data_IF_219071307488
#
_entry.id   IF_219071307488
#
_cell.length_a   1.000
_cell.length_b   1.000
_cell.length_c   1.000
_cell.angle_alpha   90.00
_cell.angle_beta   90.00
_cell.angle_gamma   90.00
#
_symmetry.space_group_name_H-M   'P 1'
#
loop_
_entity.id
_entity.type
_entity.pdbx_description
1 polymer ?
#
# COMPACT_ATOMS: atom_id res chain seq x y z
N UNK A 1 -43.94 26.74 1.25
CA UNK A 1 -42.88 25.60 2.17
C UNK A 1 -42.09 24.97 1.70
N UNK A 2 -40.55 25.80 1.33
CA UNK A 2 -39.46 25.37 0.71
C UNK A 2 -38.45 24.68 1.38
N UNK A 3 -38.64 23.30 0.89
CA UNK A 3 -37.40 22.54 1.99
C UNK A 3 -35.87 22.63 1.39
N UNK A 4 -35.61 23.39 2.11
CA UNK A 4 -33.67 23.39 2.07
C UNK A 4 -33.23 22.22 2.06
N UNK A 5 -32.67 21.13 1.28
CA UNK A 5 -32.04 20.54 1.32
C UNK A 5 -30.50 20.63 1.75
N UNK A 6 -30.07 20.50 2.82
CA UNK A 6 -28.67 20.57 3.29
C UNK A 6 -27.92 19.87 2.84
N UNK A 7 -26.99 19.62 1.70
CA UNK A 7 -26.04 19.21 1.35
C UNK A 7 -24.71 19.14 2.40
N UNK A 8 -25.43 17.47 2.80
CA UNK A 8 -23.84 17.17 3.85
C UNK A 8 -22.69 16.44 2.53
N UNK A 9 -21.76 17.57 2.80
CA UNK A 9 -20.56 16.84 2.35
C UNK A 9 -19.66 16.18 2.86
N UNK A 10 -19.61 14.64 2.75
CA UNK A 10 -19.03 13.85 3.24
C UNK A 10 -17.83 13.95 2.31
N UNK A 11 -16.41 14.93 3.46
CA UNK A 11 -15.34 15.05 3.02
C UNK A 11 -14.73 13.60 2.93
N UNK A 12 -14.62 13.18 2.12
CA UNK A 12 -13.79 11.59 2.31
C UNK A 12 -12.00 12.19 2.07
N UNK A 13 -11.70 12.81 3.47
CA UNK A 13 -10.00 12.38 2.83
C UNK A 13 -9.88 11.48 3.11
N UNK A 14 -8.73 10.73 2.26
CA UNK A 14 -7.68 9.48 2.55
C UNK A 14 -6.53 10.58 2.93
N UNK A 15 -6.60 10.69 4.44
CA UNK A 15 -5.54 10.92 5.30
C UNK A 15 -4.05 10.12 5.08
N UNK A 16 -3.59 10.37 4.30
CA UNK A 16 -2.56 9.91 4.33
C UNK A 16 -2.43 11.32 5.28
N UNK A 17 -2.03 10.60 6.75
CA UNK A 17 -1.59 11.27 7.79
C UNK A 17 -0.25 12.01 7.65
N UNK A 18 -0.47 13.58 7.49
CA UNK A 18 0.89 14.46 7.38
C UNK A 18 1.00 13.65 8.57
N UNK A 19 2.03 13.32 8.92
CA UNK A 19 3.64 13.23 9.76
C UNK A 19 4.09 14.73 10.01
N UNK A 20 3.66 15.37 10.79
CA UNK A 20 4.55 16.36 11.07
C UNK A 20 5.42 15.98 11.88
N UNK A 21 6.40 15.02 11.60
CA UNK A 21 7.63 15.10 12.24
C UNK A 21 8.62 16.12 11.90
N UNK A 22 8.82 16.48 13.30
CA UNK A 22 9.76 17.63 13.80
C UNK A 22 11.01 17.00 13.27
N UNK A 23 10.87 16.41 12.08
CA UNK A 23 12.41 15.57 11.76
C UNK A 23 13.51 17.02 11.72
N UNK A 24 14.70 16.90 12.81
CA UNK A 24 15.59 17.82 13.06
C UNK A 24 16.89 17.63 11.91
N UNK A 25 16.33 18.70 10.96
CA UNK A 25 16.48 18.92 9.45
C UNK A 25 18.20 18.26 8.91
N UNK A 26 18.00 17.61 8.41
CA UNK A 26 18.92 17.22 7.77
C UNK A 26 19.59 18.37 6.59
N UNK A 27 19.78 19.03 6.74
CA UNK A 27 20.28 20.51 6.06
C UNK A 27 21.00 19.96 4.25
N UNK A 28 20.26 19.98 3.54
CA UNK A 28 20.31 19.34 2.52
C UNK A 28 19.13 18.08 1.65
N UNK A 29 18.80 18.03 0.38
CA UNK A 29 18.23 17.26 -0.29
C UNK A 29 18.66 15.91 -0.07
N UNK A 30 17.94 14.91 -0.06
CA UNK A 30 17.98 13.65 0.24
C UNK A 30 18.78 13.18 -1.07
N UNK A 31 20.24 12.61 -0.81
CA UNK A 31 20.99 12.03 -1.98
C UNK A 31 20.90 10.63 -2.45
N UNK A 32 20.35 10.12 -3.09
CA UNK A 32 20.27 8.57 -3.52
C UNK A 32 21.94 7.97 -4.11
N UNK A 33 22.11 7.21 -2.81
CA UNK A 33 22.86 5.91 -2.82
C UNK A 33 22.47 4.46 -3.07
N UNK A 34 23.06 4.08 -3.30
CA UNK A 34 23.22 2.71 -4.16
C UNK A 34 24.22 1.47 -3.28
N UNK A 35 23.74 0.66 -3.05
CA UNK A 35 24.35 0.12 -2.07
C UNK A 35 24.83 -1.44 -2.88
N UNK A 36 26.23 -2.17 -3.05
CA UNK A 36 26.28 -3.11 -2.99
C UNK A 36 25.88 -3.93 -4.86
N UNK A 37 26.76 -2.72 -5.47
CA UNK A 37 26.63 -2.73 -7.06
C UNK A 37 25.03 -2.71 -7.49
N UNK A 38 24.44 -2.39 -6.60
CA UNK A 38 23.00 -1.96 -7.16
C UNK A 38 23.20 -0.52 -8.17
N UNK A 39 22.39 -0.33 -9.08
CA UNK A 39 21.91 0.60 -9.92
C UNK A 39 20.41 1.29 -9.46
N UNK A 40 19.84 3.00 -9.39
CA UNK A 40 18.90 3.22 -9.83
C UNK A 40 18.60 4.01 -10.59
N UNK A 41 17.97 4.28 -11.10
CA UNK A 41 17.77 4.91 -12.44
C UNK A 41 16.17 6.29 -12.60
N UNK A 42 15.76 6.66 -12.66
CA UNK A 42 14.46 7.65 -12.80
C UNK A 42 13.85 6.80 -14.21
N UNK A 43 12.82 6.05 -13.80
CA UNK A 43 12.27 5.56 -15.10
C UNK A 43 10.69 6.25 -15.59
N UNK A 44 9.93 6.95 -14.69
CA UNK A 44 8.94 7.60 -15.66
C UNK A 44 8.73 8.59 -13.98
N UNK A 45 7.88 9.34 -15.04
CA UNK A 45 7.37 10.25 -14.33
C UNK A 45 5.87 11.16 -14.25
N UNK A 46 5.18 11.78 -13.94
CA UNK A 46 3.41 12.31 -14.58
C UNK A 46 2.56 12.17 -13.25
N UNK A 47 2.96 10.97 -12.44
CA UNK A 47 2.22 10.52 -11.51
C UNK A 47 2.12 11.91 -10.19
N UNK A 48 1.30 11.48 -9.05
CA UNK A 48 1.03 12.16 -7.95
C UNK A 48 1.56 11.50 -6.74
N UNK A 49 0.89 10.18 -6.44
CA UNK A 49 1.75 9.72 -5.85
C UNK A 49 1.49 7.88 -5.64
N UNK A 50 2.18 7.17 -6.90
CA UNK A 50 1.99 5.81 -7.23
C UNK A 50 2.17 4.93 -5.76
N UNK A 51 1.09 3.87 -5.70
CA UNK A 51 0.79 2.68 -4.68
C UNK A 51 1.36 1.58 -4.87
N UNK A 52 0.93 1.28 -6.47
CA UNK A 52 1.14 -0.15 -6.77
C UNK A 52 1.08 -0.08 -8.25
N UNK A 53 2.11 -1.13 -8.84
CA UNK A 53 1.97 -1.49 -10.00
C UNK A 53 2.03 -2.92 -10.59
N UNK A 54 1.76 -3.47 -11.90
CA UNK A 54 1.11 -4.41 -12.50
C UNK A 54 1.86 -4.40 -13.62
N UNK A 55 2.45 -5.65 -14.37
CA UNK A 55 2.34 -5.72 -15.87
C UNK A 55 1.82 -6.85 -16.83
N UNK A 56 0.72 -6.59 -17.60
CA UNK A 56 0.32 -7.38 -18.30
C UNK A 56 -0.28 -6.71 -19.53
N UNK A 57 -0.24 -8.01 -20.67
CA UNK A 57 -0.45 -7.51 -22.26
C UNK A 57 0.36 -6.40 -22.66
N UNK A 58 1.77 -6.21 -22.37
CA UNK A 58 2.52 -5.74 -23.00
C UNK A 58 2.40 -4.27 -22.46
N UNK A 59 2.30 -4.04 -21.56
CA UNK A 59 2.15 -2.72 -20.85
C UNK A 59 2.46 -2.80 -19.29
N UNK A 60 3.25 -1.62 -18.87
CA UNK A 60 2.75 -1.52 -17.00
C UNK A 60 1.72 -0.50 -16.85
N UNK A 61 1.02 -0.90 -15.99
CA UNK A 61 -0.06 -0.36 -15.20
C UNK A 61 1.00 0.66 -13.86
N UNK A 62 0.19 1.51 -13.65
CA UNK A 62 0.62 2.01 -12.12
C UNK A 62 -0.78 2.57 -11.46
N UNK A 63 -1.01 2.33 -10.47
CA UNK A 63 -1.94 2.52 -9.70
C UNK A 63 -1.60 4.23 -8.91
N UNK A 64 -2.41 5.09 -8.86
CA UNK A 64 -2.07 6.33 -8.17
C UNK A 64 -3.04 6.66 -7.17
N UNK A 65 -2.52 7.67 -5.82
CA UNK A 65 -3.79 7.43 -4.91
C UNK A 65 -3.79 8.95 -4.68
N UNK A 66 -3.38 9.59 -6.00
CA UNK A 66 -3.51 11.26 -5.98
C UNK A 66 -2.47 11.89 -4.66
N UNK A 67 -3.09 13.38 -5.00
CA UNK A 67 -2.48 14.28 -3.91
C UNK A 67 -3.06 14.62 -2.31
N UNK A 68 -2.60 14.65 -1.79
CA UNK A 68 -3.23 14.72 -0.06
C UNK A 68 -4.48 16.46 -0.71
N UNK A 69 -5.85 15.71 -0.18
CA UNK A 69 -6.66 17.11 -0.55
C UNK A 69 -8.02 16.82 -0.44
N UNK A 70 -8.76 17.15 -0.59
CA UNK A 70 -10.22 17.64 0.08
C UNK A 70 -10.92 16.72 -1.39
N UNK A 71 -10.25 16.82 -2.87
CA UNK A 71 -10.84 16.41 -3.79
C UNK A 71 -9.91 14.85 -4.45
N UNK A 72 -10.49 13.83 -4.61
CA UNK A 72 -9.25 13.06 -5.00
C UNK A 72 -9.54 12.70 -6.48
N UNK A 73 -8.01 12.63 -6.59
CA UNK A 73 -7.58 13.05 -8.00
C UNK A 73 -6.20 12.28 -8.26
N UNK A 74 -6.35 11.14 -7.87
CA UNK A 74 -5.48 9.94 -8.46
C UNK A 74 -6.20 8.72 -9.61
N UNK A 75 -5.72 8.07 -9.78
CA UNK A 75 -5.91 7.27 -11.10
C UNK A 75 -5.42 5.91 -11.28
N UNK A 76 -5.72 5.51 -12.22
CA UNK A 76 -5.07 4.08 -13.24
C UNK A 76 -4.44 4.93 -14.69
N UNK A 77 -3.09 4.44 -14.39
CA UNK A 77 -2.15 5.00 -15.63
C UNK A 77 -1.37 3.93 -16.06
N UNK A 78 -1.18 4.13 -17.63
CA UNK A 78 -0.06 3.58 -18.18
C UNK A 78 1.38 3.76 -17.86
N UNK A 79 1.79 3.27 -18.21
CA UNK A 79 3.74 4.04 -18.27
C UNK A 79 3.91 3.43 -19.24
N UNK A 80 4.76 4.38 -19.99
CA UNK A 80 5.49 4.33 -21.28
C UNK A 80 6.50 4.96 -21.71
N UNK A 81 7.37 4.73 -21.93
CA UNK A 81 8.52 5.94 -22.76
C UNK A 81 8.84 7.07 -21.11
N UNK A 82 8.58 6.53 -19.96
CA UNK A 82 9.32 7.66 -18.99
C UNK A 82 8.02 8.41 -18.72
N UNK A 83 6.70 7.89 -19.28
CA UNK A 83 5.44 9.31 -19.00
C UNK A 83 4.17 8.20 -18.58
N UNK A 84 3.60 8.89 -17.99
CA UNK A 84 2.25 8.17 -17.28
C UNK A 84 0.87 8.82 -18.01
N UNK A 85 0.54 7.60 -18.50
CA UNK A 85 -0.62 8.51 -19.28
C UNK A 85 -1.95 7.58 -18.80
N UNK A 86 -3.30 8.63 -17.54
CA UNK A 86 -4.16 8.17 -17.37
C UNK A 86 -5.31 7.48 -18.47
N UNK A 87 -5.85 6.21 -17.77
CA UNK A 87 -6.77 5.76 -18.71
C UNK A 87 -7.87 6.66 -18.02
N UNK A 88 -8.94 6.93 -19.30
CA UNK A 88 -9.73 7.76 -18.61
C UNK A 88 -11.14 7.19 -17.98
N UNK A 89 -11.80 7.75 -17.46
CA UNK A 89 -13.22 7.65 -16.74
C UNK A 89 -12.45 5.81 -15.68
N UNK A 90 -12.11 6.66 -14.83
CA UNK A 90 -10.82 5.42 -14.17
C UNK A 90 -12.03 5.73 -12.48
N UNK A 91 -10.90 4.59 -11.91
CA UNK A 91 -11.25 5.16 -10.43
C UNK A 91 -10.25 6.61 -10.14
N UNK A 92 -10.93 7.33 -8.74
CA UNK A 92 -9.57 8.33 -8.50
C UNK A 92 -8.72 8.05 -7.47
N UNK A 93 -8.96 6.69 -7.03
CA UNK A 93 -7.86 6.22 -5.54
C UNK A 93 -7.33 4.79 -6.31
N UNK A 94 -6.39 4.67 -6.81
CA UNK A 94 -5.58 3.38 -6.48
C UNK A 94 -4.74 3.06 -5.47
N UNK A 95 -5.27 2.03 -4.79
CA UNK A 95 -4.33 0.98 -3.53
C UNK A 95 -3.73 -0.13 -3.71
N UNK A 96 -4.37 -0.87 -4.71
CA UNK A 96 -3.32 -1.85 -5.27
C UNK A 96 -3.65 -2.40 -6.88
N UNK A 97 -2.75 -3.10 -7.17
CA UNK A 97 -2.80 -3.74 -8.71
C UNK A 97 -2.56 -5.19 -8.63
N UNK A 98 -2.88 -5.59 -9.44
CA UNK A 98 -2.53 -7.50 -9.72
C UNK A 98 -3.03 -7.82 -11.26
N UNK A 99 -2.13 -8.54 -11.86
CA UNK A 99 -2.26 -8.99 -13.14
C UNK A 99 -2.60 -10.54 -12.86
N UNK A 100 -4.04 -10.74 -13.35
CA UNK A 100 -3.93 -12.06 -13.20
C UNK A 100 -4.63 -12.61 -14.39
N UNK A 101 -4.26 -13.86 -15.31
CA UNK A 101 -5.27 -14.47 -16.51
C UNK A 101 -5.91 -13.72 -17.29
N UNK A 102 -4.95 -12.47 -18.23
CA UNK A 102 -5.46 -11.48 -18.76
C UNK A 102 -6.24 -10.65 -18.56
N UNK A 103 -6.35 -10.25 -16.96
CA UNK A 103 -7.08 -9.11 -16.23
C UNK A 103 -6.24 -8.51 -15.55
N UNK A 104 -6.73 -6.99 -15.38
CA UNK A 104 -6.45 -6.14 -14.35
C UNK A 104 -7.28 -6.23 -13.41
N UNK A 105 -6.70 -6.79 -12.30
CA UNK A 105 -7.56 -6.64 -10.52
C UNK A 105 -7.04 -5.21 -10.01
N UNK A 106 -7.99 -4.27 -9.43
CA UNK A 106 -7.54 -3.03 -8.14
C UNK A 106 -8.16 -3.03 -7.63
N UNK A 107 -7.96 -2.42 -6.45
CA UNK A 107 -8.61 -1.74 -5.20
C UNK A 107 -8.24 -0.03 -5.42
N UNK A 108 -9.73 0.19 -5.36
CA UNK A 108 -9.52 1.44 -5.95
C UNK A 108 -11.06 1.95 -5.34
N UNK A 109 -10.81 3.17 -5.10
CA UNK A 109 -11.86 4.27 -5.25
C UNK A 109 -12.75 5.07 -6.75
N UNK A 110 -13.73 5.11 -6.54
CA UNK A 110 -14.67 6.02 -7.82
C UNK A 110 -15.63 6.63 -7.16
N UNK A 111 -16.38 7.94 -7.60
CA UNK A 111 -17.19 8.80 -7.54
C UNK A 111 -18.48 8.28 -8.00
N UNK A 112 -19.12 7.65 -7.02
CA UNK A 112 -20.29 7.27 -7.06
C UNK A 112 -21.79 8.27 -6.90
N UNK A 113 -22.39 8.19 -7.47
CA UNK A 113 -23.58 9.60 -7.44
C UNK A 113 -22.87 10.85 -6.03
N UNK A 114 -21.81 11.15 -6.42
CA UNK A 114 -20.98 12.34 -6.29
C UNK A 114 -19.96 11.62 -4.45
N UNK A 115 -20.27 10.50 -4.77
CA UNK A 115 -20.04 10.12 -3.43
C UNK A 115 -18.65 9.01 -3.83
N UNK A 116 -17.78 8.93 -2.44
CA UNK A 116 -16.74 7.57 -2.63
C UNK A 116 -17.38 6.33 -2.64
N UNK A 117 -16.63 5.38 -3.33
CA UNK A 117 -17.50 4.28 -3.16
C UNK A 117 -15.70 2.92 -3.65
N UNK A 118 -15.87 2.33 -2.42
CA UNK A 118 -14.75 1.55 -2.06
C UNK A 118 -14.88 -0.05 -2.82
N UNK A 119 -14.13 -0.37 -4.32
CA UNK A 119 -14.90 -1.15 -5.08
C UNK A 119 -13.08 -2.30 -5.74
N UNK A 120 -13.57 -3.50 -5.55
CA UNK A 120 -12.33 -4.56 -6.46
C UNK A 120 -12.98 -4.42 -7.91
N UNK A 121 -12.18 -4.14 -8.41
CA UNK A 121 -12.81 -4.00 -9.94
C UNK A 121 -11.90 -4.91 -10.45
N UNK A 122 -12.39 -6.08 -11.61
CA UNK A 122 -11.68 -6.50 -12.71
C UNK A 122 -12.18 -6.43 -14.08
N UNK A 123 -10.93 -5.60 -14.97
CA UNK A 123 -10.67 -4.95 -16.05
C UNK A 123 -9.75 -6.02 -16.71
N UNK A 124 -10.59 -6.23 -18.17
CA UNK A 124 -9.88 -6.92 -19.17
C UNK A 124 -9.82 -6.60 -20.93
N UNK A 125 -9.81 -7.06 -21.37
CA UNK A 125 -9.22 -6.89 -22.60
C UNK A 125 -8.97 -5.52 -23.52
N UNK A 126 -7.80 -5.01 -22.93
CA UNK A 126 -6.48 -4.47 -22.98
C UNK A 126 -6.54 -3.79 -24.56
N UNK A 127 -6.74 -2.90 -24.89
CA UNK A 127 -6.75 -2.23 -26.22
C UNK A 127 -4.99 -1.67 -26.55
N UNK A 128 -3.94 -1.39 -25.89
CA UNK A 128 -3.07 -0.39 -25.89
C UNK A 128 -3.88 0.66 -24.66
N UNK A 129 -4.67 1.33 -24.90
CA UNK A 129 -5.08 2.60 -24.34
C UNK A 129 -5.80 2.47 -23.23
N UNK A 130 -6.96 1.62 -23.36
CA UNK A 130 -8.16 1.27 -22.28
C UNK A 130 -8.56 0.01 -22.34
N UNK A 131 -9.13 -0.21 -21.63
CA UNK A 131 -10.36 -1.82 -21.17
C UNK A 131 -11.72 -2.06 -22.08
N UNK A 132 -11.33 -3.15 -22.57
CA UNK A 132 -12.81 -3.36 -23.18
C UNK A 132 -14.02 -3.90 -22.43
N UNK A 133 -14.11 -4.15 -21.12
CA UNK A 133 -14.78 -5.28 -20.18
C UNK A 133 -13.87 -4.22 -18.89
N UNK A 134 -14.43 -3.65 -18.54
CA UNK A 134 -14.77 -3.39 -17.17
C UNK A 134 -16.14 -3.46 -16.16
N UNK A 135 -15.39 -4.32 -14.96
CA UNK A 135 -16.63 -5.27 -14.04
C UNK A 135 -15.78 -5.06 -12.53
N UNK A 136 -16.66 -4.35 -11.88
CA UNK A 136 -16.86 -4.04 -10.64
C UNK A 136 -17.28 -5.66 -9.85
N UNK A 137 -16.48 -6.42 -9.13
CA UNK A 137 -16.67 -7.18 -8.65
C UNK A 137 -17.08 -7.88 -6.89
N UNK A 138 -16.74 -6.62 -6.64
CA UNK A 138 -16.93 -6.08 -5.01
C UNK A 138 -16.79 -4.70 -4.84
N UNK A 139 -18.08 -4.30 -4.12
CA UNK A 139 -18.25 -3.43 -3.49
C UNK A 139 -18.27 -3.17 -2.30
N UNK A 140 -17.75 -2.06 -1.38
CA UNK A 140 -17.49 -2.46 -0.06
C UNK A 140 -18.77 -1.47 0.70
N UNK A 141 -19.05 -2.25 2.33
CA UNK A 141 -20.76 -2.20 2.74
C UNK A 141 -20.12 -0.88 3.03
N UNK A 142 -21.53 0.05 3.74
CA UNK A 142 -21.25 1.33 3.79
C UNK A 142 -20.49 1.79 5.14
N UNK A 143 -19.86 2.69 5.10
CA UNK A 143 -18.90 2.67 6.75
C UNK A 143 -17.80 2.16 6.63
N UNK A 144 -17.43 1.29 5.63
CA UNK A 144 -16.01 1.19 4.99
C UNK A 144 -14.92 2.13 4.67
N UNK A 145 -13.48 1.87 5.61
CA UNK A 145 -12.88 3.44 5.16
C UNK A 145 -11.61 3.27 3.95
N UNK A 146 -11.23 1.98 3.36
CA UNK A 146 -10.73 1.67 1.95
C UNK A 146 -10.29 0.59 2.03
N UNK A 147 -9.35 0.23 1.27
CA UNK A 147 -8.71 -0.86 0.86
C UNK A 147 -7.59 -0.77 0.17
N UNK A 148 -6.11 -1.55 0.73
CA UNK A 148 -4.87 -1.57 0.63
C UNK A 148 -4.84 -2.09 -0.45
N UNK A 149 -3.04 -2.67 -0.61
CA UNK A 149 -2.90 -3.71 -1.67
C UNK A 149 -3.68 -4.55 -2.31
N UNK A 150 -3.08 -5.86 -3.27
CA UNK A 150 -3.94 -6.80 -3.38
C UNK A 150 -2.99 -7.73 -4.02
N UNK A 151 -2.86 -9.21 -3.63
CA UNK A 151 -2.41 -10.26 -3.90
C UNK A 151 -2.97 -11.12 -4.27
N UNK A 152 -2.43 -12.31 -5.66
CA UNK A 152 -3.47 -13.91 -6.04
C UNK A 152 -2.67 -14.68 -4.99
N UNK A 153 -3.24 -15.55 -4.01
CA UNK A 153 -2.74 -16.64 -3.61
C UNK A 153 -2.58 -18.10 -4.54
N UNK A 154 -1.54 -18.50 -4.28
CA UNK A 154 -1.21 -19.47 -5.18
C UNK A 154 -2.37 -20.42 -5.54
N UNK A 155 -3.38 -20.57 -5.18
CA UNK A 155 -4.80 -20.77 -4.91
C UNK A 155 -5.61 -20.36 -6.24
N UNK A 156 -5.27 -19.34 -6.40
CA UNK A 156 -5.79 -18.26 -7.08
C UNK A 156 -7.28 -17.42 -6.41
N UNK A 157 -6.88 -17.21 -5.21
CA UNK A 157 -8.07 -16.42 -4.37
C UNK A 157 -7.25 -14.93 -4.33
N UNK A 158 -8.04 -13.86 -4.25
CA UNK A 158 -7.87 -12.61 -4.22
C UNK A 158 -7.52 -12.63 -2.63
N UNK A 159 -6.27 -11.90 -2.11
CA UNK A 159 -5.97 -11.36 -0.93
C UNK A 159 -6.27 -9.66 -1.35
N UNK A 160 -6.82 -9.02 0.09
CA UNK A 160 -6.83 -7.58 0.04
C UNK A 160 -6.82 -7.37 1.23
N UNK A 161 -6.16 -6.07 1.34
CA UNK A 161 -5.93 -5.64 2.63
C UNK A 161 -6.99 -4.59 2.88
N UNK A 162 -7.00 -4.17 4.13
CA UNK A 162 -8.52 -3.27 4.61
C UNK A 162 -7.73 -1.63 5.29
N UNK A 163 -8.21 -0.86 4.71
CA UNK A 163 -7.25 0.25 5.53
C UNK A 163 -8.11 0.45 6.65
N UNK A 164 -7.41 1.49 7.28
CA UNK A 164 -8.15 1.99 8.76
C UNK A 164 -8.61 3.25 8.73
N UNK A 165 -8.20 4.06 7.46
CA UNK A 165 -9.00 5.68 6.47
C UNK A 165 -8.68 6.33 8.07
N UNK A 166 -9.59 7.41 8.00
CA UNK A 166 -9.80 8.34 9.14
C UNK A 166 -9.70 7.54 10.38
N UNK A 167 -9.44 6.47 11.06
CA UNK A 167 -9.49 5.58 12.12
C UNK A 167 -7.99 5.40 12.19
N UNK A 168 -6.83 5.83 11.76
CA UNK A 168 -5.99 5.41 11.51
C UNK A 168 -5.03 5.76 13.03
N UNK A 169 -5.39 6.29 14.07
CA UNK A 169 -4.53 6.90 14.63
C UNK A 169 -5.65 6.10 16.29
N UNK A 170 -6.01 4.89 16.45
CA UNK A 170 -7.10 4.49 17.05
C UNK A 170 -5.92 4.24 18.42
N UNK A 171 -5.28 5.63 19.10
CA UNK A 171 -4.29 5.55 19.97
C UNK A 171 -5.18 5.03 21.55
N UNK A 172 -6.38 4.75 21.37
CA UNK A 172 -7.28 4.31 22.84
C UNK A 172 -7.91 3.29 22.84
N UNK A 173 -7.60 1.81 21.64
CA UNK A 173 -8.21 0.75 21.39
C UNK A 173 -9.71 0.63 21.32
N UNK A 174 -10.66 1.76 20.93
CA UNK A 174 -11.84 1.57 21.19
C UNK A 174 -12.00 1.22 19.35
N UNK A 175 -12.38 0.04 19.68
CA UNK A 175 -13.03 -0.81 18.02
C UNK A 175 -14.03 0.10 17.11
N UNK A 176 -13.61 0.24 15.76
CA UNK A 176 -14.28 1.28 15.29
C UNK A 176 -15.42 0.13 14.64
N UNK A 177 -16.92 0.95 14.49
CA UNK A 177 -18.02 0.23 13.68
C UNK A 177 -17.86 -0.27 12.52
N UNK A 178 -16.49 0.45 11.47
CA UNK A 178 -16.36 -0.16 9.94
C UNK A 178 -16.13 -1.80 10.15
N UNK A 179 -16.65 -2.32 8.84
CA UNK A 179 -17.14 -3.29 8.45
C UNK A 179 -15.33 -3.74 7.89
N UNK A 180 -14.88 -5.09 8.68
CA UNK A 180 -13.93 -5.58 8.17
C UNK A 180 -12.40 -4.80 8.95
N UNK A 181 -12.04 -3.82 9.68
CA UNK A 181 -11.46 -3.15 10.04
C UNK A 181 -10.42 -3.55 10.97
N UNK A 182 -9.01 -3.52 10.33
CA UNK A 182 -7.73 -4.24 10.49
C UNK A 182 -7.94 -5.70 10.17
N UNK A 183 -8.51 -6.27 8.88
CA UNK A 183 -8.61 -7.57 8.22
C UNK A 183 -7.55 -7.60 7.12
N UNK A 184 -7.14 -8.75 6.50
CA UNK A 184 -7.24 -9.31 5.21
C UNK A 184 -8.43 -9.48 4.98
N UNK A 185 -8.50 -9.30 3.60
CA UNK A 185 -9.97 -10.21 2.96
C UNK A 185 -9.36 -11.34 2.03
N UNK A 186 -10.54 -11.72 1.47
CA UNK A 186 -10.40 -13.29 0.82
C UNK A 186 -11.28 -13.39 0.01
N UNK A 187 -11.37 -13.22 -1.30
CA UNK A 187 -12.64 -13.48 -2.54
C UNK A 187 -12.51 -14.15 -3.31
N UNK A 188 -12.85 -15.38 -3.91
CA UNK A 188 -12.49 -15.39 -5.55
C UNK A 188 -12.21 -14.65 -6.19
N UNK A 189 -11.89 -15.02 -7.44
CA UNK A 189 -11.65 -13.51 -8.72
C UNK A 189 -12.88 -13.27 -9.38
N UNK A 190 -14.22 -13.61 -9.00
CA UNK A 190 -15.73 -12.88 -9.41
C UNK A 190 -15.87 -12.31 -8.06
N UNK A 191 -15.27 -12.10 -6.88
CA UNK A 191 -15.63 -11.18 -5.83
C UNK A 191 -16.63 -12.05 -5.26
N UNK A 192 -16.78 -13.09 -5.19
CA UNK A 192 -18.10 -13.81 -4.80
C UNK A 192 -17.31 -14.87 -3.46
N UNK A 193 -17.77 -15.19 -1.99
CA UNK A 193 -16.91 -16.12 -1.47
C UNK A 193 -16.14 -15.49 -0.42
N UNK A 194 -16.19 -14.19 0.05
CA UNK A 194 -15.53 -12.72 0.27
C UNK A 194 -15.48 -13.57 2.27
N UNK A 195 -14.10 -13.45 2.57
CA UNK A 195 -13.98 -14.02 4.13
C UNK A 195 -12.66 -13.46 4.78
N UNK A 196 -12.47 -13.34 5.78
CA UNK A 196 -11.37 -12.86 6.69
C UNK A 196 -10.51 -13.92 6.59
N UNK A 197 -9.34 -13.64 6.09
CA UNK A 197 -7.90 -13.85 5.89
C UNK A 197 -7.12 -14.13 7.26
N UNK A 198 -7.12 -12.81 7.63
CA UNK A 198 -6.22 -13.02 8.74
C UNK A 198 -6.74 -11.13 9.45
N UNK A 199 -6.36 -11.05 10.61
CA UNK A 199 -7.07 -10.27 11.25
C UNK A 199 -6.06 -9.08 12.39
N UNK A 200 -6.39 -8.81 13.05
CA UNK A 200 -5.59 -7.77 14.19
C UNK A 200 -4.30 -7.06 13.47
N UNK A 201 -4.73 -7.07 12.12
CA UNK A 201 -3.59 -6.17 11.23
C UNK A 201 -3.73 -4.85 10.98
N UNK A 202 -2.80 -3.47 11.47
CA UNK A 202 -3.27 -2.45 11.53
C UNK A 202 -3.45 -1.53 9.76
N UNK A 203 -2.74 -1.74 9.35
CA UNK A 203 -3.13 -1.17 7.59
C UNK A 203 -2.07 -1.89 7.18
N UNK A 204 -2.75 -3.16 6.71
CA UNK A 204 -2.34 -4.37 5.76
C UNK A 204 -1.75 -3.48 4.12
N UNK A 205 -0.41 -3.05 4.04
CA UNK A 205 -0.47 -1.99 3.16
C UNK A 205 -0.53 -2.71 1.62
N UNK A 206 1.21 -3.31 1.39
CA UNK A 206 1.27 -4.37 0.37
C UNK A 206 1.58 -5.70 0.68
N UNK A 207 0.78 -6.48 -0.38
CA UNK A 207 1.18 -7.93 -0.26
C UNK A 207 2.21 -8.83 -1.00
N UNK A 208 3.14 -9.87 -0.51
CA UNK A 208 4.07 -10.45 -1.61
C UNK A 208 4.07 -11.78 -1.24
N UNK A 209 4.03 -12.80 -2.58
CA UNK A 209 4.34 -14.39 -2.10
C UNK A 209 6.00 -14.89 -2.24
N UNK A 210 6.38 -15.60 -1.52
CA UNK A 210 7.69 -15.71 -2.14
C UNK A 210 6.82 -17.50 -3.31
N UNK A 211 8.04 -17.71 -4.17
CA UNK A 211 7.81 -18.91 -5.10
C UNK A 211 7.60 -20.57 -3.93
N UNK A 212 5.98 -20.61 -4.24
CA UNK A 212 5.77 -21.74 -3.90
C UNK A 212 5.05 -22.00 -2.12
N UNK A 213 4.62 -20.44 -1.71
CA UNK A 213 4.79 -20.45 -0.18
C UNK A 213 3.21 -19.92 -0.63
N UNK A 214 2.44 -20.55 0.87
CA UNK A 214 0.41 -20.12 0.80
C UNK A 214 0.52 -18.88 2.18
N UNK A 215 1.35 -18.63 2.57
CA UNK A 215 1.22 -17.38 3.46
C UNK A 215 2.68 -16.15 2.45
N UNK A 216 1.44 -15.04 2.19
CA UNK A 216 2.07 -13.91 1.72
C UNK A 216 3.26 -12.96 2.88
N UNK A 217 4.16 -12.31 2.61
CA UNK A 217 4.71 -11.38 3.57
C UNK A 217 3.53 -10.32 2.97
N UNK A 218 3.38 -9.67 4.21
CA UNK A 218 3.13 -8.38 3.95
C UNK A 218 3.65 -6.51 4.99
N UNK A 219 3.69 -5.91 4.36
CA UNK A 219 3.92 -4.47 5.16
C UNK A 219 2.70 -4.29 5.92
N UNK A 220 2.61 -3.72 7.40
CA UNK A 220 2.23 -3.46 8.44
C UNK A 220 2.70 -1.96 8.57
N UNK A 221 1.84 -0.91 8.63
CA UNK A 221 2.40 0.15 9.03
C UNK A 221 1.83 0.20 10.67
N UNK A 222 3.11 0.94 11.30
CA UNK A 222 2.96 0.63 12.81
C UNK A 222 1.83 2.27 12.93
N UNK A 223 1.65 1.67 14.13
CA UNK A 223 0.68 3.15 15.04
C UNK A 223 1.35 4.36 15.23
N UNK A 224 1.09 5.51 14.87
CA UNK A 224 1.34 6.47 15.17
C UNK A 224 1.44 6.91 16.94
N UNK A 225 2.37 6.82 17.72
CA UNK A 225 1.73 7.15 19.20
C UNK A 225 1.52 8.58 19.49
N UNK A 226 1.01 8.72 20.74
CA UNK A 226 0.57 10.10 21.17
C UNK A 226 1.80 10.78 21.25
N UNK A 227 1.81 12.07 21.39
CA UNK A 227 2.96 12.74 21.46
C UNK A 227 3.93 12.42 22.12
N UNK A 228 3.17 12.03 22.87
CA UNK A 228 4.00 12.18 24.48
C UNK A 228 4.56 10.47 24.65
N UNK A 229 4.53 9.61 23.54
CA UNK A 229 5.04 7.88 23.58
C UNK A 229 5.95 8.00 22.26
N UNK A 230 6.03 9.12 21.33
CA UNK A 230 7.10 9.34 20.18
C UNK A 230 7.78 8.60 19.87
N UNK A 231 8.81 8.65 21.39
CA UNK A 231 10.21 8.27 21.53
C UNK A 231 9.91 6.82 21.65
N UNK A 232 8.80 5.91 22.26
CA UNK A 232 8.65 4.47 22.54
C UNK A 232 7.42 4.63 21.58
N UNK A 233 6.95 5.05 20.53
CA UNK A 233 6.13 4.12 19.96
C UNK A 233 6.25 2.70 19.46
N UNK A 234 5.01 2.24 19.11
CA UNK A 234 4.71 1.05 18.47
C UNK A 234 6.11 0.55 17.07
N UNK A 235 6.51 -0.31 16.78
CA UNK A 235 7.50 -0.79 16.12
C UNK A 235 6.05 -1.06 14.54
N UNK A 236 7.34 -0.85 13.48
CA UNK A 236 6.86 -0.61 12.15
C UNK A 236 6.84 -2.86 11.91
N UNK A 237 6.34 -3.54 11.37
CA UNK A 237 6.10 -4.61 10.78
C UNK A 237 6.27 -5.16 9.28
N UNK A 238 6.59 -6.13 9.02
CA UNK A 238 6.69 -7.19 7.86
C UNK A 238 6.25 -8.35 8.76
N UNK A 239 4.80 -8.70 8.28
CA UNK A 239 4.40 -10.06 8.84
C UNK A 239 4.50 -11.13 7.70
N UNK A 240 4.23 -12.15 8.30
CA UNK A 240 4.23 -13.73 7.13
C UNK A 240 3.00 -14.08 7.60
N UNK A 241 2.03 -13.83 6.66
CA UNK A 241 0.93 -14.04 6.83
C UNK A 241 -0.12 -15.71 6.75
N UNK A 242 -0.41 -15.96 8.00
CA UNK A 242 -1.02 -17.50 7.74
C UNK A 242 -2.51 -17.38 7.68
N UNK A 243 -3.52 -18.63 6.63
CA UNK A 243 -4.75 -18.42 6.91
C UNK A 243 -5.01 -18.49 8.53
N UNK A 244 -6.31 -17.78 9.39
CA UNK A 244 -6.60 -17.76 10.46
C UNK A 244 -5.63 -16.87 11.85
N UNK A 245 -4.68 -16.28 11.54
CA UNK A 245 -3.61 -15.38 12.33
C UNK A 245 -4.25 -14.08 12.72
N UNK A 246 -4.30 -13.89 14.01
CA UNK A 246 -4.81 -12.43 14.74
C UNK A 246 -3.72 -12.08 14.88
N UNK A 247 -3.21 -10.92 14.29
CA UNK A 247 -1.84 -10.31 14.99
C UNK A 247 -2.45 -9.14 16.32
N UNK A 248 -3.74 -9.35 16.87
CA UNK A 248 -4.12 -8.61 17.82
C UNK A 248 -4.50 -7.08 18.02
N UNK A 249 -4.28 -6.05 17.19
CA UNK A 249 -4.32 -4.65 16.94
C UNK A 249 -5.53 -4.81 16.77
N UNK A 250 -6.50 -3.59 17.61
CA UNK A 250 -5.51 -2.38 18.26
C UNK A 250 -4.95 -2.98 20.12
N UNK A 251 -5.17 -4.06 20.75
CA UNK A 251 -5.06 -4.24 21.39
C UNK A 251 -3.61 -4.64 21.92
N UNK A 252 -3.23 -5.43 21.07
CA UNK A 252 -1.68 -5.99 20.60
C UNK A 252 -0.94 -5.00 19.60
N UNK A 253 0.11 -3.99 20.05
CA UNK A 253 0.70 -3.31 19.32
C UNK A 253 2.23 -3.23 19.04
N UNK A 254 3.12 -4.50 19.86
CA UNK A 254 4.00 -5.19 20.39
C UNK A 254 4.86 -3.88 20.96
N UNK A 255 4.21 -2.93 21.55
CA UNK A 255 5.17 -2.26 22.66
C UNK A 255 4.78 -2.93 23.88
N UNK A 256 5.88 -2.40 24.91
CA UNK A 256 6.12 -2.59 26.67
C UNK A 256 4.47 -2.67 27.15
N UNK A 257 3.62 -1.53 26.60
CA UNK A 257 1.90 -1.36 27.07
C UNK A 257 1.03 -2.29 26.19
N UNK A 258 1.53 -3.01 25.46
CA UNK A 258 0.23 -3.88 24.00
C UNK A 258 0.26 -5.27 24.89
N UNK A 259 -0.93 -5.47 25.34
CA UNK A 259 -1.33 -7.40 25.55
C UNK A 259 -1.61 -8.24 24.41
N UNK A 260 -0.34 -8.65 24.28
CA UNK A 260 0.34 -9.89 22.96
C UNK A 260 -0.07 -10.83 22.95
N UNK A 261 -0.57 -11.44 24.28
CA UNK A 261 -0.75 -12.62 24.55
C UNK A 261 -1.46 -13.46 23.67
N UNK A 262 -1.39 -14.59 23.49
CA UNK A 262 -2.11 -15.32 22.62
C UNK A 262 -1.87 -14.99 21.11
N UNK A 263 -1.41 -13.56 20.47
CA UNK A 263 -1.39 -13.17 19.18
C UNK A 263 -0.36 -13.83 18.19
N UNK A 264 -0.69 -13.94 16.86
CA UNK A 264 0.36 -13.85 16.00
C UNK A 264 1.87 -13.20 16.19
N UNK A 265 2.80 -13.87 15.85
CA UNK A 265 3.94 -12.62 16.30
C UNK A 265 4.29 -12.25 14.87
N UNK A 266 4.65 -10.58 14.60
CA UNK A 266 5.27 -10.40 13.12
C UNK A 266 7.05 -11.19 12.67
N UNK A 267 6.77 -11.29 11.20
CA UNK A 267 8.06 -12.29 11.02
C UNK A 267 9.38 -10.89 11.09
N UNK A 268 9.35 -9.48 11.43
CA UNK A 268 10.15 -9.07 11.46
C UNK A 268 9.40 -7.28 12.23
N UNK A 269 10.37 -6.83 13.09
CA UNK A 269 10.17 -5.63 13.57
C UNK A 269 10.90 -4.66 13.08
N UNK A 270 10.42 -3.62 13.06
CA UNK A 270 11.28 -2.38 13.11
C UNK A 270 10.96 -1.32 13.79
N UNK A 271 12.11 -0.74 13.62
CA UNK A 271 11.82 0.71 14.29
C UNK A 271 10.67 1.34 14.65
N UNK A 272 10.08 2.24 15.47
CA UNK A 272 8.73 3.26 15.45
C UNK A 272 9.32 4.33 13.87
N UNK A 273 8.45 4.23 13.15
CA UNK A 273 8.41 5.14 11.71
C UNK A 273 9.51 4.95 10.92
N UNK A 274 9.45 4.24 10.67
CA UNK A 274 10.82 2.99 9.58
C UNK A 274 9.51 2.76 8.73
N UNK A 275 8.05 3.16 9.23
CA UNK A 275 6.99 3.03 7.39
C UNK A 275 7.19 2.04 6.80
N UNK A 276 7.34 0.70 6.97
CA UNK A 276 7.36 -0.37 6.09
C UNK A 276 6.08 -0.35 5.30
N UNK A 277 6.54 -0.22 3.75
CA UNK A 277 5.62 -0.07 2.66
C UNK A 277 5.53 -1.05 1.85
N UNK A 278 6.31 -0.86 0.60
CA UNK A 278 6.09 -1.77 -0.84
C UNK A 278 6.93 -2.88 0.15
N UNK A 279 6.18 -4.17 -0.77
CA UNK A 279 6.94 -5.68 -0.38
C UNK A 279 6.88 -6.57 -1.72
N UNK A 280 8.09 -6.57 -1.89
CA UNK A 280 8.27 -8.20 -3.03
C UNK A 280 9.03 -9.22 -2.43
N UNK A 281 8.96 -10.13 -3.55
CA UNK A 281 9.98 -11.35 -3.28
C UNK A 281 10.68 -11.84 -4.84
N UNK A 282 12.01 -11.67 -4.55
CA UNK A 282 12.68 -12.13 -5.69
C UNK A 282 13.73 -13.18 -5.19
N UNK A 283 13.23 -14.51 -5.86
CA UNK A 283 13.44 -16.19 -4.88
C UNK A 283 13.69 -16.07 -3.84
N UNK A 284 14.43 -16.07 -3.44
CA UNK A 284 14.77 -16.07 -1.77
C UNK A 284 14.94 -15.22 -0.94
N UNK A 285 14.99 -13.94 -1.52
CA UNK A 285 14.90 -12.62 -1.05
C UNK A 285 14.15 -11.52 -1.01
N UNK A 286 13.17 -11.14 0.01
CA UNK A 286 12.39 -10.26 0.16
C UNK A 286 13.19 -9.11 0.26
N UNK A 287 12.44 -7.78 -0.61
CA UNK A 287 12.75 -6.47 -0.38
C UNK A 287 11.06 -5.74 -0.19
N UNK A 288 11.82 -4.55 0.32
CA UNK A 288 10.64 -4.00 1.33
C UNK A 288 10.89 -2.26 0.76
N UNK A 289 10.16 -1.38 1.18
CA UNK A 289 10.74 -0.05 0.84
C UNK A 289 10.33 0.30 2.75
N UNK A 290 10.81 1.55 2.65
CA UNK A 290 10.55 2.31 3.88
C UNK A 290 10.09 3.52 3.56
N UNK A 291 9.24 4.20 3.44
CA UNK A 291 8.46 5.35 3.61
C UNK A 291 9.16 6.69 2.85
N UNK A 292 10.06 6.91 4.51
CA UNK A 292 10.55 8.21 4.54
C UNK A 292 12.40 7.57 5.04
N UNK A 293 12.42 6.54 4.72
CA UNK A 293 13.51 5.89 5.22
C UNK A 293 13.85 6.15 6.76
N UNK A 294 14.85 5.31 7.21
CA UNK A 294 14.92 5.84 9.06
C UNK A 294 15.61 7.47 9.18
N UNK A 295 14.70 7.37 9.78
CA UNK A 295 14.92 8.83 10.98
C UNK A 295 14.07 10.38 9.49
N UNK A 296 13.51 10.00 8.79
CA UNK A 296 13.15 10.73 7.80
C UNK A 296 13.94 11.43 6.61
N UNK A 297 15.04 10.33 6.25
CA UNK A 297 16.42 10.75 5.38
C UNK A 297 16.08 10.74 3.97
N UNK A 298 14.49 10.33 3.46
CA UNK A 298 14.04 10.23 2.16
C UNK A 298 13.76 8.67 2.27
N UNK A 299 13.09 8.16 1.15
CA UNK A 299 12.93 6.75 0.96
C UNK A 299 14.05 5.80 0.88
N UNK A 300 13.94 4.73 0.93
CA UNK A 300 14.73 3.78 1.20
C UNK A 300 13.88 2.11 0.83
N UNK A 301 14.77 1.31 -0.05
CA UNK A 301 14.82 0.52 -0.36
C UNK A 301 15.70 -0.70 0.46
N UNK A 302 15.31 -1.79 1.20
CA UNK A 302 15.79 -2.50 1.44
C UNK A 302 15.69 -4.42 1.22
N UNK A 303 16.69 -5.27 1.46
CA UNK A 303 16.41 -6.57 1.11
C UNK A 303 16.77 -7.21 2.64
N UNK A 304 15.95 -8.66 2.32
CA UNK A 304 16.48 -9.40 3.79
C UNK A 304 16.10 -10.80 2.80
N UNK A 305 16.94 -12.06 3.73
CA UNK A 305 16.10 -13.28 3.52
C UNK A 305 14.49 -13.12 3.66
N UNK A 306 13.81 -14.47 2.81
CA UNK A 306 12.98 -14.60 3.55
C UNK A 306 12.67 -15.86 4.51
N UNK A 307 13.28 -16.26 5.32
CA UNK A 307 14.22 -16.70 6.21
C UNK A 307 14.32 -15.82 8.10
N UNK A 308 14.19 -14.23 7.38
CA UNK A 308 14.37 -13.39 8.57
C UNK A 308 15.83 -13.17 8.68
N UNK A 309 16.28 -12.16 9.37
CA UNK A 309 17.91 -12.12 9.45
C UNK A 309 17.98 -10.99 9.74
N UNK A 310 19.21 -9.84 9.11
CA UNK A 310 19.33 -8.47 8.80
C UNK A 310 18.63 -8.19 7.50
N UNK A 311 18.48 -6.46 7.38
CA UNK A 311 17.75 -5.69 7.13
C UNK A 311 19.18 -5.30 6.02
N UNK A 312 19.57 -5.11 4.79
CA UNK A 312 20.22 -4.79 4.06
C UNK A 312 20.13 -3.76 3.11
N UNK A 313 20.63 -2.76 3.13
CA UNK A 313 20.36 -1.55 2.59
C UNK A 313 20.66 -1.80 0.87
N UNK A 314 19.41 -1.55 0.12
CA UNK A 314 19.49 -1.52 -1.58
C UNK A 314 20.22 -0.07 -2.10
N UNK A 315 19.12 0.94 -1.98
CA UNK A 315 19.15 2.55 -2.29
C UNK A 315 18.58 2.59 -1.10
N UNK A 316 19.30 4.14 -0.56
CA UNK A 316 18.81 4.89 -0.03
C UNK A 316 18.97 6.46 -0.14
N UNK A 317 17.61 7.25 0.46
CA UNK A 317 17.80 8.96 -0.06
C UNK A 317 17.07 8.98 -1.42
N UNK A 318 16.19 8.02 -1.65
CA UNK A 318 15.16 8.94 -2.98
C UNK A 318 14.73 10.01 -2.61
N UNK A 319 14.01 10.64 -3.73
CA UNK A 319 14.05 11.97 -3.29
C UNK A 319 12.27 11.69 -3.29
N UNK A 320 11.68 10.52 -2.75
CA UNK A 320 10.37 10.37 -3.11
C UNK A 320 10.23 9.73 -1.75
N UNK A 321 8.54 9.55 -0.95
CA UNK A 321 8.52 8.27 -0.19
C UNK A 321 8.25 7.27 -1.03
N UNK A 322 8.94 6.20 -0.35
CA UNK A 322 8.87 4.31 -0.90
C UNK A 322 7.12 4.11 -0.96
N UNK A 323 6.23 4.03 -1.42
CA UNK A 323 5.00 3.81 -1.09
C UNK A 323 4.73 2.16 -2.03
N UNK A 324 5.31 2.33 -3.21
CA UNK A 324 4.81 0.84 -3.92
C UNK A 324 6.18 0.17 -4.33
N UNK A 325 6.17 -0.68 -4.23
CA UNK A 325 7.13 -1.67 -4.63
C UNK A 325 7.09 -2.88 -5.69
N UNK A 326 7.43 -3.49 -6.71
CA UNK A 326 6.69 -4.45 -7.19
C UNK A 326 8.41 -5.10 -8.24
N UNK A 327 8.19 -5.96 -8.97
CA UNK A 327 9.79 -6.58 -9.45
C UNK A 327 9.17 -6.85 -10.88
N UNK A 328 9.86 -6.86 -12.19
CA UNK A 328 9.52 -7.26 -13.31
C UNK A 328 11.13 -7.02 -14.18
N UNK A 329 10.91 -8.62 -14.95
CA UNK A 329 12.13 -8.70 -15.69
C UNK A 329 13.47 -8.41 -15.28
N UNK A 330 13.77 -8.77 -14.49
CA UNK A 330 15.27 -8.39 -13.53
C UNK A 330 14.95 -7.52 -12.73
N UNK A 331 13.90 -6.45 -12.82
CA UNK A 331 14.34 -4.72 -11.84
C UNK A 331 13.37 -5.32 -11.08
N UNK A 332 13.45 -4.33 -10.27
CA UNK A 332 12.43 -4.11 -9.07
C UNK A 332 12.17 -2.68 -9.43
N UNK A 333 10.75 -1.57 -9.25
CA UNK A 333 10.03 -0.90 -9.16
C UNK A 333 9.83 -0.39 -8.03
N UNK A 334 10.29 0.88 -7.69
CA UNK A 334 10.38 1.42 -6.43
C UNK A 334 9.53 2.70 -6.88
N UNK A 335 8.42 3.12 -6.49
CA UNK A 335 7.69 4.32 -6.65
C UNK A 335 7.11 4.86 -5.71
N UNK A 336 6.40 6.50 -5.56
CA UNK A 336 5.98 6.89 -4.30
C UNK A 336 6.08 8.48 -4.77
N UNK A 337 5.36 9.30 -3.72
CA UNK A 337 5.14 10.64 -3.79
C UNK A 337 6.46 11.43 -3.82
N UNK A 338 6.88 12.84 -4.13
CA UNK A 338 8.28 13.28 -4.13
C UNK A 338 7.93 15.03 -3.30
N UNK A 339 8.10 15.50 -2.32
CA UNK A 339 8.09 16.65 -2.27
C UNK A 339 7.67 17.60 -3.11
N UNK A 340 8.61 17.89 -4.17
CA UNK A 340 8.70 18.90 -4.89
C UNK A 340 8.56 18.42 -6.25
N UNK A 341 8.54 16.80 -6.83
CA UNK A 341 8.53 16.84 -7.90
C UNK A 341 7.11 15.95 -8.43
N UNK A 342 6.13 15.67 -7.40
CA UNK A 342 5.14 15.02 -7.79
C UNK A 342 5.50 13.54 -7.48
N UNK A 343 4.97 12.39 -8.38
CA UNK A 343 4.82 11.19 -7.92
C UNK A 343 5.97 10.43 -9.29
N UNK A 344 7.21 9.55 -8.70
CA UNK A 344 8.37 9.21 -9.64
C UNK A 344 8.06 7.98 -9.33
N UNK A 345 8.48 7.23 -10.17
CA UNK A 345 8.95 5.76 -10.78
C UNK A 345 10.68 5.47 -10.63
N UNK A 346 11.01 5.00 -9.82
CA UNK A 346 12.49 4.51 -9.91
C UNK A 346 12.34 2.46 -10.73
N UNK A 347 13.54 2.82 -11.52
CA UNK A 347 13.74 1.71 -11.90
C UNK A 347 15.11 1.09 -11.06
N UNK A 348 15.33 -0.02 -10.19
CA UNK A 348 16.33 -0.63 -9.56
C UNK A 348 16.99 -2.17 -10.05
N UNK A 349 18.24 -2.15 -10.35
CA UNK A 349 18.72 -3.56 -10.48
C UNK A 349 19.43 -3.82 -9.28
N UNK A 350 18.57 -4.37 -8.38
CA UNK A 350 19.46 -4.96 -7.29
C UNK A 350 20.52 -5.92 -7.31
#
# INVERSE_FOLDING_TARGET
MRARIAALAVTCTAVIASMGVAASAATGPPTLRTHNGATATLYATGLMNPTSFAWGDGAMFAGDSGSEGKTPNGGLYIIANGTATEIPNGPVFVAGLAWHKGALFMSAAFIVNGAPSFQIVRWSGFTGTDFSIRKTIYTAPAGFQGFNGIAFAPGGRLLVGVDTGLLNNNDHGKPSKSPFLYDILSMKPNGTGVRVFASGIRQPWQMAFAPGAKAPFVSDLGQDGPKKVLKAGPPDFLLKVHRGDNYGFPKCNHTPLGDCKGDAKPFKLFPPHSDIMGVTVVGKTLYFGSFLGPFGKGGALYKMSIRGGKALPVVTGFPLATDALAKHDGYLYVGGSGKTTGGEIYQVKP
#
